data_IF_777568935984
#
_entry.id   IF_777568935984
#
_cell.length_a   1.000
_cell.length_b   1.000
_cell.length_c   1.000
_cell.angle_alpha   90.00
_cell.angle_beta   90.00
_cell.angle_gamma   90.00
#
_symmetry.space_group_name_H-M   'P 1'
#
loop_
_entity.id
_entity.type
_entity.pdbx_description
1 polymer ?
#
# COMPACT_ATOMS: atom_id res chain seq x y z
N UNK A 1 -20.93 13.81 -17.97
CA UNK A 1 -21.14 12.78 -16.78
C UNK A 1 -21.82 11.50 -17.00
N UNK A 2 -19.79 10.58 -16.93
CA UNK A 2 -20.61 9.66 -17.28
C UNK A 2 -21.21 8.91 -16.33
N UNK A 3 -22.31 8.21 -16.91
CA UNK A 3 -23.49 7.94 -16.14
C UNK A 3 -23.61 6.53 -15.63
N UNK A 4 -22.47 5.91 -14.73
CA UNK A 4 -22.41 4.91 -14.04
C UNK A 4 -23.74 3.37 -13.71
N UNK A 5 -24.68 4.09 -13.78
CA UNK A 5 -25.46 3.00 -13.57
C UNK A 5 -26.74 2.71 -14.69
N UNK A 6 -26.17 3.42 -16.09
CA UNK A 6 -26.62 2.75 -17.09
C UNK A 6 -25.17 2.03 -17.71
N UNK A 7 -24.30 1.48 -17.19
CA UNK A 7 -23.63 0.44 -18.19
C UNK A 7 -23.88 -0.80 -17.53
N UNK A 8 -23.39 -1.51 -18.67
CA UNK A 8 -23.85 -3.50 -18.37
C UNK A 8 -22.85 -3.78 -17.24
N UNK A 9 -22.90 -4.74 -16.52
CA UNK A 9 -22.62 -5.12 -15.55
C UNK A 9 -21.00 -5.76 -15.34
N UNK A 10 -21.16 -5.99 -16.86
CA UNK A 10 -19.51 -6.72 -17.07
C UNK A 10 -18.23 -4.94 -16.90
N UNK A 11 -18.52 -4.14 -18.06
CA UNK A 11 -17.64 -2.82 -17.64
C UNK A 11 -17.84 -2.58 -16.63
N UNK A 12 -18.70 -2.68 -15.80
CA UNK A 12 -18.66 -1.98 -14.02
C UNK A 12 -17.96 -2.77 -13.27
N UNK A 13 -18.08 -4.14 -13.25
CA UNK A 13 -17.08 -4.92 -12.77
C UNK A 13 -15.62 -4.80 -12.84
N UNK A 14 -15.04 -4.38 -14.24
CA UNK A 14 -13.65 -3.99 -15.25
C UNK A 14 -13.24 -2.72 -14.56
N UNK A 15 -13.85 -1.38 -13.96
CA UNK A 15 -14.09 -0.89 -13.39
C UNK A 15 -13.36 -0.63 -12.21
N UNK A 16 -14.16 -1.30 -11.68
CA UNK A 16 -13.65 -1.81 -9.93
C UNK A 16 -12.77 -2.49 -9.75
N UNK A 17 -12.70 -3.60 -10.53
CA UNK A 17 -11.19 -3.88 -10.93
C UNK A 17 -10.05 -3.46 -11.00
N UNK A 18 -9.69 -2.59 -11.96
CA UNK A 18 -8.95 -1.75 -12.84
C UNK A 18 -8.68 -0.57 -11.48
N UNK A 19 -9.78 0.26 -11.08
CA UNK A 19 -9.53 0.80 -9.44
C UNK A 19 -8.65 0.05 -8.45
N UNK A 20 -9.61 -0.38 -8.20
CA UNK A 20 -8.54 -2.04 -7.17
C UNK A 20 -7.53 -2.17 -7.35
N UNK A 21 -7.03 -2.31 -8.60
CA UNK A 21 -5.72 -2.36 -8.94
C UNK A 21 -4.64 -1.40 -9.24
N UNK A 22 -5.45 -0.56 -9.42
CA UNK A 22 -4.81 0.87 -9.29
C UNK A 22 -4.48 1.58 -7.77
N UNK A 23 -5.29 1.19 -6.93
CA UNK A 23 -5.11 1.40 -5.39
C UNK A 23 -3.64 0.89 -4.75
N UNK A 24 -3.94 -0.63 -5.39
CA UNK A 24 -3.46 -1.45 -4.22
C UNK A 24 -1.73 -1.03 -5.03
N UNK A 25 -1.72 -0.70 -6.46
CA UNK A 25 -0.08 0.14 -6.73
C UNK A 25 0.13 1.52 -6.13
N UNK A 26 -0.68 2.02 -5.80
CA UNK A 26 -0.73 3.36 -5.09
C UNK A 26 -0.17 3.56 -3.24
N UNK A 27 -0.96 1.92 -2.53
CA UNK A 27 -0.22 1.85 -1.46
C UNK A 27 1.03 1.14 -1.52
N UNK A 28 1.53 0.42 -2.44
CA UNK A 28 2.61 -0.32 -2.73
C UNK A 28 3.97 1.16 -3.19
N UNK A 29 3.55 1.97 -3.83
CA UNK A 29 4.47 3.20 -4.27
C UNK A 29 4.95 4.24 -2.91
N UNK A 30 3.17 4.21 -1.84
CA UNK A 30 3.59 4.73 -0.70
C UNK A 30 3.98 3.97 0.73
N UNK A 31 4.60 2.72 0.51
CA UNK A 31 4.63 1.92 1.52
C UNK A 31 5.82 2.77 1.90
N UNK A 32 7.05 3.20 1.23
CA UNK A 32 8.33 3.56 1.81
C UNK A 32 7.80 5.25 2.29
N UNK A 33 7.35 5.59 2.19
CA UNK A 33 6.82 7.38 2.78
C UNK A 33 6.13 6.41 4.26
N UNK A 34 5.14 5.82 4.17
CA UNK A 34 4.85 5.34 5.05
C UNK A 34 5.68 4.87 6.49
N UNK A 35 6.71 4.38 5.73
CA UNK A 35 7.84 3.68 6.87
C UNK A 35 8.09 4.65 7.40
N UNK A 36 9.23 5.54 6.43
CA UNK A 36 9.62 7.04 6.91
C UNK A 36 8.52 7.49 7.95
N UNK A 37 7.21 7.75 7.96
CA UNK A 37 6.70 8.96 8.48
C UNK A 37 6.65 8.14 9.90
N UNK A 38 6.29 6.58 9.86
CA UNK A 38 6.03 6.01 10.97
C UNK A 38 7.17 6.02 11.96
N UNK A 39 8.39 6.11 11.39
CA UNK A 39 9.98 5.83 11.89
C UNK A 39 10.27 7.22 12.39
N UNK A 40 9.75 8.49 11.79
CA UNK A 40 10.01 9.76 12.56
C UNK A 40 8.89 10.02 13.65
N UNK A 41 7.79 9.73 13.07
CA UNK A 41 6.46 9.91 14.51
C UNK A 41 6.73 8.80 15.71
N UNK A 42 7.08 7.73 15.80
CA UNK A 42 7.10 6.66 16.89
C UNK A 42 8.08 5.96 16.79
N UNK A 43 8.97 6.53 18.29
CA UNK A 43 10.44 5.71 18.72
C UNK A 43 10.15 3.77 18.78
N UNK A 44 9.13 3.58 19.02
CA UNK A 44 8.67 1.91 19.34
C UNK A 44 8.84 1.47 17.65
N UNK A 45 8.46 2.19 16.81
CA UNK A 45 8.47 1.36 15.49
C UNK A 45 10.17 1.46 14.49
N UNK A 46 10.70 2.43 15.23
CA UNK A 46 12.22 2.63 15.09
C UNK A 46 13.71 1.14 15.49
N UNK A 47 12.81 1.09 17.01
CA UNK A 47 13.42 0.40 17.40
C UNK A 47 13.09 -1.19 16.84
N UNK A 48 11.77 -1.30 16.20
CA UNK A 48 11.27 -2.51 15.82
C UNK A 48 11.89 -2.76 14.59
N UNK A 49 12.15 -1.66 13.45
CA UNK A 49 12.75 -1.98 12.45
C UNK A 49 13.76 -2.56 12.37
N UNK A 50 14.82 -1.54 13.54
CA UNK A 50 16.38 -1.45 13.98
C UNK A 50 16.77 -3.32 14.58
N UNK A 51 15.79 -4.20 15.44
CA UNK A 51 15.43 -5.42 15.60
C UNK A 51 15.07 -6.62 14.45
N UNK A 52 14.48 -5.79 13.16
CA UNK A 52 14.35 -6.91 12.53
C UNK A 52 15.52 -6.99 11.08
N UNK A 53 16.25 -5.74 11.19
CA UNK A 53 17.18 -5.03 10.41
C UNK A 53 18.36 -6.69 10.55
N UNK A 54 18.49 -6.01 11.97
CA UNK A 54 19.83 -7.13 12.98
C UNK A 54 19.45 -8.62 12.90
N UNK A 55 17.93 -9.21 12.66
CA UNK A 55 17.71 -10.43 12.46
C UNK A 55 18.37 -10.98 11.22
N UNK A 56 17.41 -10.20 10.28
CA UNK A 56 17.88 -10.19 8.84
C UNK A 56 19.38 -10.40 8.10
N UNK A 57 20.12 -9.49 8.91
CA UNK A 57 21.65 -9.50 8.73
C UNK A 57 22.59 -10.90 9.31
N UNK A 58 21.77 -11.31 10.48
CA UNK A 58 22.33 -12.77 11.02
C UNK A 58 22.11 -13.56 10.92
N UNK A 59 20.65 -13.95 9.58
CA UNK A 59 20.36 -14.79 8.59
C UNK A 59 21.04 -14.82 7.58
N UNK A 60 21.68 -14.22 6.87
CA UNK A 60 22.46 -14.22 5.95
C UNK A 60 24.23 -13.84 6.46
#
# INVERSE_FOLDING_TARGET
MIDINTLPTVPKLILIIGFLIGLMSFFICFRYTIILVLMKISPEYREFIKKTLERKKQKK
#
